data_IF_009080988342
#
_entry.id   IF_009080988342
#
_cell.length_a   1.000
_cell.length_b   1.000
_cell.length_c   1.000
_cell.angle_alpha   90.00
_cell.angle_beta   90.00
_cell.angle_gamma   90.00
#
_symmetry.space_group_name_H-M   'P 1'
#
loop_
_entity.id
_entity.type
_entity.pdbx_description
1 polymer ?
#
# COMPACT_ATOMS: atom_id res chain seq x y z
N UNK A 1 -13.94 1.43 -0.80
CA UNK A 1 -14.48 0.62 -2.05
C UNK A 1 -13.83 -0.05 -2.54
N UNK A 2 -12.38 0.59 -3.20
CA UNK A 2 -11.08 -0.56 -3.71
C UNK A 2 -10.98 -1.82 -2.65
N UNK A 3 -10.98 -1.55 -1.63
CA UNK A 3 -10.69 -3.32 -1.00
C UNK A 3 -11.81 -4.18 -0.87
N UNK A 4 -13.10 -3.55 -0.49
CA UNK A 4 -14.07 -4.24 -1.07
C UNK A 4 -14.08 -5.03 -2.45
N UNK A 5 -14.08 -4.44 -3.48
CA UNK A 5 -13.45 -4.89 -4.38
C UNK A 5 -12.36 -5.85 -4.38
N UNK A 6 -11.58 -5.51 -3.90
CA UNK A 6 -10.07 -6.38 -4.26
C UNK A 6 -11.09 -7.96 -3.32
N UNK A 7 -11.54 -8.08 -1.85
CA UNK A 7 -12.15 -8.82 -1.49
C UNK A 7 -13.51 -10.05 -2.35
N UNK A 8 -14.28 -8.86 -3.37
CA UNK A 8 -15.08 -9.18 -4.23
C UNK A 8 -14.62 -9.67 -5.37
N UNK A 9 -13.69 -9.46 -5.98
CA UNK A 9 -12.86 -9.64 -6.96
C UNK A 9 -11.56 -10.98 -6.16
N UNK A 10 -11.68 -11.67 -5.84
CA UNK A 10 -10.72 -12.64 -5.48
C UNK A 10 -10.00 -13.31 -5.88
N UNK A 11 -8.47 -12.04 -6.10
CA UNK A 11 -7.85 -12.51 -6.90
C UNK A 11 -6.67 -14.10 -6.73
N UNK A 12 -5.90 -13.70 -7.77
CA UNK A 12 -5.08 -15.40 -7.60
C UNK A 12 -4.46 -15.29 -6.63
N UNK A 13 -3.50 -14.12 -5.53
CA UNK A 13 -3.16 -14.44 -4.38
C UNK A 13 -4.11 -14.45 -3.46
N UNK A 14 -5.42 -14.45 -3.18
CA UNK A 14 -6.24 -15.44 -2.10
C UNK A 14 -6.47 -16.80 -2.59
N UNK A 15 -6.83 -17.21 -3.89
CA UNK A 15 -6.59 -18.52 -4.03
C UNK A 15 -5.26 -19.26 -3.73
N UNK A 16 -4.39 -18.82 -3.64
CA UNK A 16 -2.98 -19.06 -3.34
C UNK A 16 -2.86 -19.87 -1.80
N UNK A 17 -3.47 -18.60 -1.36
CA UNK A 17 -3.67 -18.82 0.16
C UNK A 17 -4.55 -19.91 0.76
N UNK A 18 -5.78 -19.98 -0.26
CA UNK A 18 -6.89 -20.78 -0.10
C UNK A 18 -6.07 -22.28 -0.32
N UNK A 19 -5.63 -22.77 -1.71
CA UNK A 19 -4.53 -23.48 -1.84
C UNK A 19 -3.91 -24.17 -0.64
N UNK A 20 -2.87 -23.11 -0.32
CA UNK A 20 -2.16 -23.47 0.74
C UNK A 20 -2.37 -24.13 1.78
N UNK A 21 -4.16 -23.56 2.22
CA UNK A 21 -4.68 -23.85 3.66
C UNK A 21 -5.17 -25.43 3.33
N UNK A 22 -5.81 -25.74 2.01
CA UNK A 22 -6.49 -26.68 1.24
C UNK A 22 -5.72 -27.76 0.94
N UNK A 23 -4.24 -27.47 0.87
CA UNK A 23 -3.55 -28.51 0.53
C UNK A 23 -2.58 -28.71 1.70
N UNK A 24 -3.16 -28.34 2.81
CA UNK A 24 -2.28 -28.68 3.99
C UNK A 24 -1.89 -30.41 4.66
N UNK A 25 -1.17 -30.66 4.95
CA UNK A 25 -0.92 -31.84 4.95
C UNK A 25 -1.61 -32.34 6.11
N UNK A 26 -2.44 -33.51 6.24
CA UNK A 26 -3.04 -34.17 7.45
C UNK A 26 -2.12 -34.83 8.00
N UNK A 27 -1.39 -34.79 9.22
CA UNK A 27 -0.47 -35.86 9.55
C UNK A 27 -0.98 -36.76 9.73
N UNK A 28 -2.27 -37.19 9.90
CA UNK A 28 -2.80 -38.44 10.40
C UNK A 28 -3.13 -39.44 9.60
N UNK A 29 -3.67 -39.43 8.52
CA UNK A 29 -3.47 -39.68 7.17
C UNK A 29 -1.87 -40.20 6.69
N UNK A 30 -1.06 -39.59 7.19
CA UNK A 30 0.27 -39.62 6.01
C UNK A 30 0.78 -41.04 6.07
N UNK A 31 1.37 -41.80 5.16
CA UNK A 31 1.40 -43.08 4.81
C UNK A 31 3.06 -43.29 5.46
N UNK A 32 3.72 -44.32 5.76
CA UNK A 32 5.09 -44.83 5.68
C UNK A 32 6.04 -44.72 3.98
N UNK A 33 6.22 -43.67 4.19
CA UNK A 33 7.08 -42.82 2.30
C UNK A 33 6.61 -41.92 1.78
N UNK A 34 5.89 -41.25 2.86
CA UNK A 34 5.49 -39.47 2.23
C UNK A 34 6.31 -38.58 2.87
N UNK A 35 6.95 -38.04 1.60
CA UNK A 35 7.71 -36.86 2.53
C UNK A 35 7.09 -35.72 2.95
N UNK A 36 5.89 -35.67 3.97
CA UNK A 36 5.30 -34.80 4.45
C UNK A 36 6.06 -33.53 5.12
N UNK A 37 7.17 -33.68 5.42
CA UNK A 37 7.90 -32.28 5.29
C UNK A 37 8.06 -31.57 4.18
N UNK A 38 8.53 -32.08 3.34
CA UNK A 38 8.40 -31.23 1.77
C UNK A 38 7.09 -30.27 1.34
N UNK A 39 6.52 -31.52 2.11
CA UNK A 39 4.54 -30.88 1.90
C UNK A 39 3.95 -29.65 2.34
N UNK A 40 4.31 -29.72 3.70
CA UNK A 40 4.55 -28.42 4.69
C UNK A 40 5.16 -27.38 4.24
N UNK A 41 6.21 -27.77 3.68
CA UNK A 41 7.38 -26.66 3.39
C UNK A 41 6.90 -25.89 1.92
N UNK A 42 5.90 -26.94 0.97
CA UNK A 42 5.53 -26.15 0.20
C UNK A 42 4.27 -25.11 0.29
N UNK A 43 3.84 -25.99 1.14
CA UNK A 43 2.34 -25.15 1.52
C UNK A 43 2.92 -23.82 2.11
N UNK A 44 3.39 -23.62 3.04
CA UNK A 44 3.88 -22.72 3.68
C UNK A 44 4.44 -21.56 2.58
N UNK A 45 5.35 -22.00 1.59
CA UNK A 45 5.46 -20.72 0.99
C UNK A 45 4.77 -21.00 -0.37
N UNK A 46 3.96 -21.56 -0.44
CA UNK A 46 2.55 -20.86 -0.84
C UNK A 46 1.77 -19.99 -0.19
N UNK A 47 1.58 -20.22 1.08
CA UNK A 47 0.60 -19.50 1.71
C UNK A 47 1.84 -17.43 2.16
N UNK A 48 3.19 -18.24 2.19
CA UNK A 48 3.88 -17.06 2.40
C UNK A 48 3.66 -16.19 0.81
N UNK A 49 4.17 -16.53 -0.55
CA UNK A 49 3.94 -15.91 -1.88
C UNK A 49 2.50 -15.36 -1.70
N UNK A 50 1.06 -16.19 -1.75
CA UNK A 50 -0.29 -15.21 -1.34
C UNK A 50 -0.11 -14.26 -0.51
N UNK A 51 0.31 -14.33 1.03
CA UNK A 51 0.29 -13.13 1.67
C UNK A 51 1.18 -12.55 1.11
N UNK A 52 2.30 -11.72 0.92
CA UNK A 52 3.02 -11.15 0.56
C UNK A 52 2.90 -10.57 -0.82
N UNK A 53 2.12 -11.63 -2.06
CA UNK A 53 1.23 -10.20 -2.93
C UNK A 53 0.12 -10.05 -2.41
N UNK A 54 -0.44 -10.17 -1.16
CA UNK A 54 -1.90 -9.61 -0.58
C UNK A 54 -1.32 -8.57 0.52
N UNK A 55 0.33 -8.13 0.89
CA UNK A 55 0.69 -6.88 1.34
C UNK A 55 0.83 -5.96 0.37
N UNK A 56 1.76 -7.04 -1.01
CA UNK A 56 1.85 -5.65 -2.22
C UNK A 56 0.63 -5.06 -2.44
N UNK A 57 0.11 -5.62 -2.97
CA UNK A 57 -1.63 -5.34 -3.06
C UNK A 57 -1.88 -3.76 -2.21
N UNK A 58 -1.80 -4.10 -0.95
CA UNK A 58 -2.57 -3.45 0.33
C UNK A 58 -1.72 -1.72 0.11
N UNK A 59 -0.17 -2.12 -0.22
CA UNK A 59 0.93 -0.97 -0.34
C UNK A 59 0.74 -0.18 -1.70
N UNK A 60 0.11 -0.64 -2.69
CA UNK A 60 -0.28 -0.23 -4.07
C UNK A 60 -1.56 0.66 -3.77
N UNK A 61 -2.98 -0.04 -2.84
CA UNK A 61 -3.72 0.74 -2.85
C UNK A 61 -3.73 1.95 -2.26
N UNK A 62 -2.42 1.79 -1.53
CA UNK A 62 -2.44 3.19 -0.19
C UNK A 62 -1.91 4.20 -0.96
N UNK A 63 -0.56 4.01 -1.82
CA UNK A 63 0.16 4.59 -2.50
C UNK A 63 0.04 5.35 -3.49
N UNK A 64 -1.14 4.81 -4.33
CA UNK A 64 -1.30 5.39 -5.99
C UNK A 64 -2.36 6.23 -5.34
N UNK A 65 -2.32 7.26 -6.01
CA UNK A 65 -3.72 8.04 -5.90
C UNK A 65 -4.56 8.02 -6.91
N UNK A 66 -4.31 7.68 -7.92
CA UNK A 66 -5.60 6.57 -9.35
C UNK A 66 -5.86 5.85 -9.05
N UNK A 67 -6.82 5.60 -9.49
CA UNK A 67 -7.77 4.29 -9.41
C UNK A 67 -7.58 3.62 -10.70
N UNK A 68 -7.45 4.12 -12.10
CA UNK A 68 -6.68 3.58 -12.89
C UNK A 68 -5.16 2.47 -12.46
N UNK A 69 -4.38 3.67 -12.49
CA UNK A 69 -3.19 2.64 -11.48
C UNK A 69 -3.42 1.64 -10.90
N UNK A 70 -4.21 1.43 -9.84
CA UNK A 70 -4.91 0.05 -8.97
C UNK A 70 -5.05 -0.56 -9.87
N UNK A 71 -6.14 -0.74 -10.51
CA UNK A 71 -6.19 -1.65 -11.62
C UNK A 71 -5.45 -2.42 -12.35
N UNK A 72 -4.51 -1.25 -13.04
CA UNK A 72 -3.60 -1.88 -13.74
C UNK A 72 -2.53 -2.53 -13.46
N UNK A 73 -2.53 -2.16 -11.95
CA UNK A 73 -0.95 -2.89 -11.42
C UNK A 73 -1.96 -4.38 -11.07
N UNK A 74 -3.10 -4.17 -10.27
CA UNK A 74 -3.82 -5.51 -10.52
C UNK A 74 -3.91 -6.36 -11.76
N UNK A 75 -4.19 -5.69 -12.89
CA UNK A 75 -4.43 -6.80 -13.85
C UNK A 75 -3.00 -7.03 -14.52
N UNK A 76 -1.84 -6.47 -13.81
CA UNK A 76 -0.60 -6.88 -14.61
C UNK A 76 -0.17 -8.31 -13.72
N UNK A 77 -0.45 -8.10 -12.31
CA UNK A 77 -0.17 -9.31 -11.25
C UNK A 77 -1.04 -10.59 -11.58
N UNK A 78 -2.33 -10.22 -12.19
CA UNK A 78 -3.00 -11.54 -12.71
C UNK A 78 -2.45 -11.82 -13.79
N UNK A 79 -1.64 -10.61 -14.85
CA UNK A 79 -1.61 -10.97 -16.22
C UNK A 79 -0.24 -12.18 -16.34
N UNK A 80 0.71 -12.09 -14.87
CA UNK A 80 1.94 -12.65 -14.46
C UNK A 80 1.17 -14.00 -14.37
N UNK A 81 0.33 -14.22 -13.31
CA UNK A 81 -0.51 -15.09 -12.67
C UNK A 81 -0.63 -16.21 -13.46
N UNK A 82 -1.77 -15.46 -14.64
CA UNK A 82 -2.60 -16.13 -15.84
C UNK A 82 -1.18 -16.60 -16.81
N UNK A 83 -0.10 -16.16 -16.32
CA UNK A 83 1.44 -16.58 -17.91
C UNK A 83 2.04 -17.63 -17.63
N UNK A 84 1.32 -17.82 -16.14
CA UNK A 84 2.27 -19.02 -15.84
C UNK A 84 1.00 -20.53 -16.03
N UNK A 85 -0.19 -20.76 -15.54
CA UNK A 85 -1.06 -21.63 -16.46
C UNK A 85 -1.02 -22.15 -17.33
N UNK A 86 -0.79 -20.99 -18.72
CA UNK A 86 -0.98 -20.70 -20.25
C UNK A 86 0.46 -21.47 -19.73
N UNK A 87 1.84 -21.08 -19.70
CA UNK A 87 2.95 -21.83 -19.95
C UNK A 87 3.03 -23.52 -19.73
N UNK A 88 2.48 -23.80 -18.85
CA UNK A 88 2.28 -24.62 -18.21
C UNK A 88 1.77 -25.75 -19.06
N UNK A 89 -0.09 -25.31 -19.70
CA UNK A 89 -0.64 -25.82 -21.08
C UNK A 89 0.20 -26.52 -22.18
N UNK A 90 1.09 -24.92 -22.29
CA UNK A 90 1.85 -25.07 -23.72
C UNK A 90 3.17 -26.42 -23.29
N UNK A 91 3.44 -26.03 -21.78
CA UNK A 91 4.28 -26.99 -22.07
C UNK A 91 3.85 -29.01 -22.25
N UNK A 92 2.54 -29.51 -21.57
CA UNK A 92 1.40 -30.13 -21.76
C UNK A 92 1.53 -30.48 -23.26
N UNK A 93 1.60 -29.61 -24.00
CA UNK A 93 1.09 -29.42 -25.88
C UNK A 93 2.57 -29.74 -26.63
N UNK A 94 3.26 -30.48 -25.71
CA UNK A 94 4.87 -30.31 -26.18
C UNK A 94 5.74 -29.42 -26.90
N UNK A 95 4.68 -27.82 -27.09
CA UNK A 95 5.26 -27.00 -27.89
C UNK A 95 6.99 -26.35 -27.80
N UNK A 96 7.57 -27.06 -26.22
CA UNK A 96 8.97 -26.75 -25.50
C UNK A 96 9.82 -27.86 -25.52
N UNK A 97 8.71 -29.15 -26.49
CA UNK A 97 9.96 -29.91 -26.38
C UNK A 97 9.21 -31.81 -25.92
N UNK A 98 10.12 -32.63 -26.49
CA UNK A 98 9.27 -34.27 -26.02
C UNK A 98 9.54 -34.21 -24.52
N UNK A 99 10.49 -33.83 -23.94
CA UNK A 99 11.12 -34.00 -22.70
C UNK A 99 10.21 -33.62 -21.35
N UNK A 100 9.61 -32.07 -21.87
CA UNK A 100 8.82 -31.13 -20.99
C UNK A 100 7.48 -32.18 -21.38
N UNK A 101 7.24 -31.97 -22.19
CA UNK A 101 5.54 -33.07 -22.28
C UNK A 101 6.05 -33.94 -21.61
N UNK A 102 6.94 -34.88 -21.93
CA UNK A 102 6.97 -36.83 -20.62
C UNK A 102 6.92 -35.43 -19.33
N UNK A 103 7.43 -34.57 -19.09
CA UNK A 103 7.16 -34.41 -17.12
C UNK A 103 6.46 -34.17 -17.11
N UNK A 104 5.56 -32.65 -17.71
CA UNK A 104 4.23 -31.88 -17.62
C UNK A 104 2.69 -33.38 -17.60
N UNK A 105 2.94 -33.94 -18.33
CA UNK A 105 2.30 -35.44 -18.10
C UNK A 105 2.30 -36.14 -17.27
N UNK A 106 3.15 -36.81 -16.56
CA UNK A 106 4.14 -37.09 -15.89
C UNK A 106 3.12 -36.59 -14.14
N UNK A 107 3.51 -35.34 -14.36
CA UNK A 107 3.38 -34.69 -13.34
C UNK A 107 1.54 -34.09 -13.27
N UNK A 108 0.92 -34.63 -14.12
CA UNK A 108 -0.73 -34.41 -14.15
C UNK A 108 -1.29 -35.85 -13.71
N UNK A 109 -0.83 -36.63 -14.45
CA UNK A 109 -1.43 -38.37 -13.97
C UNK A 109 -0.72 -38.56 -12.33
N UNK A 110 0.28 -38.04 -11.82
CA UNK A 110 0.70 -38.06 -10.20
C UNK A 110 -0.84 -37.40 -8.94
N UNK A 111 -1.53 -38.50 -9.12
CA UNK A 111 -2.74 -38.55 -8.24
C UNK A 111 -2.21 -37.65 -6.98
N UNK A 112 -2.73 -36.37 -6.57
CA UNK A 112 -2.21 -35.95 -5.11
C UNK A 112 -2.27 -37.53 -3.67
N UNK A 113 -1.08 -37.19 -3.00
CA UNK A 113 -1.46 -38.49 -2.35
C UNK A 113 -2.68 -38.23 -1.20
N UNK A 114 -3.06 -39.17 -0.82
CA UNK A 114 -4.51 -39.04 -0.19
C UNK A 114 -4.36 -38.27 0.89
N UNK A 115 -3.43 -37.67 1.40
CA UNK A 115 -3.00 -36.79 3.05
C UNK A 115 -3.30 -35.46 2.63
N UNK A 116 -2.80 -34.80 1.34
CA UNK A 116 -3.46 -33.89 0.76
C UNK A 116 -5.07 -33.70 -0.06
N UNK A 117 -5.16 -34.62 -0.91
CA UNK A 117 -6.59 -34.75 -0.95
C UNK A 117 -8.39 -34.07 -0.34
N UNK A 118 -8.42 -33.09 -0.07
CA UNK A 118 -9.65 -33.17 0.85
C UNK A 118 -10.51 -32.23 -0.03
N UNK A 119 -11.79 -32.97 0.66
CA UNK A 119 -12.99 -32.50 -0.17
C UNK A 119 -12.94 -30.75 0.08
N UNK A 120 -13.10 -30.20 -0.89
CA UNK A 120 -13.28 -28.80 -0.50
C UNK A 120 -14.55 -28.28 0.01
N UNK A 121 -14.25 -28.02 1.29
CA UNK A 121 -15.75 -27.84 1.90
C UNK A 121 -15.64 -26.30 1.65
N UNK A 122 -17.22 -25.54 0.99
CA UNK A 122 -17.64 -23.95 1.45
C UNK A 122 -16.82 -23.51 2.74
N UNK A 123 -17.56 -23.83 3.87
CA UNK A 123 -17.04 -23.77 4.88
C UNK A 123 -15.50 -23.62 5.19
N UNK A 124 -14.59 -23.90 4.58
CA UNK A 124 -13.39 -23.71 4.84
C UNK A 124 -12.59 -22.88 4.42
N UNK A 125 -13.17 -22.58 2.84
CA UNK A 125 -12.83 -21.93 2.28
C UNK A 125 -13.66 -20.10 2.71
N UNK A 126 -14.80 -19.91 3.18
CA UNK A 126 -15.09 -18.68 4.32
C UNK A 126 -14.44 -18.92 5.33
N UNK A 127 -14.24 -20.01 6.15
CA UNK A 127 -13.14 -19.93 7.23
C UNK A 127 -11.75 -19.45 7.09
N UNK A 128 -10.94 -19.85 6.25
CA UNK A 128 -9.46 -19.04 5.29
C UNK A 128 -9.81 -18.02 5.13
N UNK A 129 -10.93 -17.03 4.26
CA UNK A 129 -10.88 -15.76 3.59
C UNK A 129 -11.58 -15.09 4.80
N UNK A 130 -12.14 -15.32 5.80
CA UNK A 130 -12.65 -14.00 6.59
C UNK A 130 -11.30 -13.70 7.75
N UNK A 131 -10.98 -14.68 8.28
CA UNK A 131 -9.95 -14.14 8.90
C UNK A 131 -8.69 -13.39 8.10
N UNK A 132 -8.24 -13.83 6.92
CA UNK A 132 -7.46 -13.08 5.76
C UNK A 132 -8.08 -11.39 5.68
N UNK A 133 -9.23 -11.29 5.45
CA UNK A 133 -9.92 -10.30 5.02
C UNK A 133 -9.92 -9.32 5.72
N UNK A 134 -10.54 -9.91 7.38
CA UNK A 134 -10.12 -9.08 8.82
C UNK A 134 -8.57 -8.63 9.09
N UNK A 135 -7.55 -9.47 8.90
CA UNK A 135 -6.35 -8.79 9.18
C UNK A 135 -6.12 -7.94 8.51
N UNK A 136 -6.33 -7.66 6.62
CA UNK A 136 -6.30 -6.64 5.83
C UNK A 136 -6.63 -5.20 6.39
N UNK A 137 -8.16 -5.51 6.78
CA UNK A 137 -9.15 -4.84 7.01
C UNK A 137 -8.20 -3.69 8.55
N UNK A 138 -7.98 -4.67 9.88
CA UNK A 138 -7.24 -4.68 10.87
C UNK A 138 -6.00 -3.21 9.93
N UNK A 139 -5.07 -4.21 9.34
CA UNK A 139 -3.93 -3.42 8.64
C UNK A 139 -4.60 -1.95 8.24
N UNK A 140 -5.62 -1.78 7.17
CA UNK A 140 -5.96 -0.57 6.57
C UNK A 140 -6.09 0.12 8.27
N UNK A 141 -7.12 0.05 8.91
CA UNK A 141 -7.96 0.94 10.09
C UNK A 141 -6.65 1.48 10.93
N UNK A 142 -5.36 0.39 10.88
CA UNK A 142 -4.22 0.70 11.44
C UNK A 142 -3.50 1.45 11.15
N UNK A 143 -3.58 1.64 9.65
CA UNK A 143 -2.65 2.72 9.05
C UNK A 143 -3.22 3.71 8.74
N UNK A 144 -4.92 4.08 8.60
CA UNK A 144 -5.37 5.48 8.66
C UNK A 144 -5.10 5.88 9.77
N UNK A 145 -5.50 4.99 11.19
CA UNK A 145 -5.31 5.88 12.35
C UNK A 145 -3.36 6.31 12.89
N UNK A 146 -2.92 5.47 12.32
CA UNK A 146 -1.64 6.34 12.38
C UNK A 146 -1.27 7.46 11.02
N UNK A 147 -2.12 7.32 10.02
CA UNK A 147 -1.36 8.03 9.28
C UNK A 147 -2.62 9.76 9.93
N UNK A 148 -3.22 9.73 10.41
CA UNK A 148 -4.31 10.62 10.78
C UNK A 148 -3.69 11.00 12.22
N UNK A 149 -3.01 10.24 13.11
CA UNK A 149 -2.40 10.89 14.67
C UNK A 149 -0.84 11.48 14.04
N UNK A 150 -1.04 12.52 15.01
CA UNK A 150 0.26 13.91 14.69
C UNK A 150 1.76 13.24 15.00
N UNK A 151 1.82 12.26 15.94
CA UNK A 151 3.31 12.05 16.39
C UNK A 151 3.78 11.24 15.56
N UNK A 152 3.39 10.00 14.70
CA UNK A 152 4.26 9.24 13.45
C UNK A 152 4.39 9.53 12.24
N UNK A 153 3.80 10.03 11.33
CA UNK A 153 3.98 9.94 10.31
C UNK A 153 4.34 11.64 9.88
N UNK A 154 3.86 12.56 10.99
CA UNK A 154 4.54 13.89 10.74
C UNK A 154 6.01 14.25 10.72
N UNK A 155 6.60 14.82 9.69
CA UNK A 155 7.79 15.31 9.91
C UNK A 155 7.91 16.64 11.02
N UNK A 156 8.83 16.57 12.24
CA UNK A 156 8.80 17.63 13.16
C UNK A 156 9.23 18.41 12.42
N UNK A 157 10.28 18.34 11.76
CA UNK A 157 11.40 19.29 11.26
C UNK A 157 11.46 19.70 9.63
N UNK A 158 11.19 20.27 9.31
CA UNK A 158 11.58 20.87 7.39
C UNK A 158 12.28 22.01 7.52
N UNK A 159 12.67 22.03 6.58
CA UNK A 159 13.48 23.17 6.10
C UNK A 159 13.28 23.60 4.78
N UNK A 160 12.87 24.44 4.86
CA UNK A 160 12.48 25.98 3.96
C UNK A 160 13.61 26.58 2.99
N UNK A 161 13.89 26.28 1.89
CA UNK A 161 15.02 27.08 1.28
C UNK A 161 14.69 27.59 -0.37
N UNK A 162 14.84 29.14 -0.22
CA UNK A 162 14.88 30.37 -1.41
C UNK A 162 15.98 30.23 -2.17
N UNK A 163 15.56 30.44 -3.39
CA UNK A 163 17.06 30.58 -4.37
C UNK A 163 17.70 32.02 -3.80
N UNK A 164 18.97 31.92 -3.94
CA UNK A 164 19.74 32.91 -3.61
C UNK A 164 19.31 34.59 -4.20
N UNK A 165 18.76 35.30 -4.01
CA UNK A 165 18.54 36.62 -4.59
C UNK A 165 16.99 37.11 -4.97
N UNK A 166 16.38 36.16 -4.65
CA UNK A 166 14.99 36.08 -4.05
C UNK A 166 14.67 37.16 -3.09
N UNK A 167 13.61 37.84 -2.85
CA UNK A 167 13.05 38.53 -1.88
C UNK A 167 12.50 37.81 -0.82
N UNK A 168 12.35 36.50 -0.79
CA UNK A 168 12.22 34.95 0.01
C UNK A 168 13.22 34.95 0.93
N UNK A 169 14.30 34.97 0.30
CA UNK A 169 15.81 34.59 1.11
C UNK A 169 15.56 34.63 2.76
N UNK A 170 14.73 35.99 3.31
CA UNK A 170 14.63 35.88 4.38
C UNK A 170 14.01 34.95 5.24
N UNK A 171 13.10 34.05 4.83
CA UNK A 171 12.59 33.18 5.06
C UNK A 171 12.92 31.42 5.06
N UNK A 172 13.68 31.66 4.04
CA UNK A 172 14.37 30.68 4.62
C UNK A 172 15.32 30.45 5.70
N UNK A 173 15.31 28.45 6.23
CA UNK A 173 15.64 28.00 7.37
C UNK A 173 14.71 27.25 7.17
N UNK A 174 14.68 26.64 9.29
CA UNK A 174 14.23 25.32 9.93
C UNK A 174 12.77 25.98 10.50
N UNK A 175 11.97 24.91 9.75
CA UNK A 175 10.68 25.50 10.83
C UNK A 175 9.81 24.13 11.67
N UNK A 176 9.51 24.22 12.60
CA UNK A 176 9.25 23.07 13.42
C UNK A 176 8.00 23.10 13.51
N UNK A 177 7.36 22.08 14.10
CA UNK A 177 5.78 21.58 13.76
C UNK A 177 5.28 22.58 15.47
N UNK A 178 3.97 22.43 15.19
CA UNK A 178 3.63 24.10 16.07
C UNK A 178 2.24 22.98 16.53
N UNK A 179 2.55 22.55 17.83
CA UNK A 179 2.05 21.49 18.41
C UNK A 179 0.39 22.20 18.51
N UNK A 180 0.64 23.60 18.89
CA UNK A 180 -1.18 24.41 19.17
C UNK A 180 -2.13 24.27 17.83
N UNK A 181 -1.25 23.69 16.79
CA UNK A 181 -2.23 23.63 15.47
C UNK A 181 -2.86 22.49 15.51
N UNK A 182 -1.96 21.54 15.92
CA UNK A 182 -2.46 19.99 16.16
C UNK A 182 -3.54 19.75 17.18
N UNK A 183 -3.89 21.08 17.86
CA UNK A 183 -4.62 20.87 19.32
C UNK A 183 -6.25 20.21 18.95
N UNK A 184 -6.73 21.06 18.04
CA UNK A 184 -8.29 20.76 17.95
C UNK A 184 -8.87 19.73 17.98
N UNK A 185 -10.23 19.01 18.45
CA UNK A 185 -10.57 17.69 18.04
C UNK A 185 -11.49 17.28 17.00
N UNK A 186 -11.43 18.20 16.31
CA UNK A 186 -12.12 17.78 14.82
C UNK A 186 -11.06 17.70 13.73
N UNK A 187 -11.58 16.54 13.47
CA UNK A 187 -10.79 15.78 11.90
C UNK A 187 -10.71 16.32 10.75
N UNK A 188 -10.81 17.92 11.19
CA UNK A 188 -10.28 18.79 9.31
C UNK A 188 -9.08 20.10 9.32
N UNK A 189 -8.19 19.96 10.55
CA UNK A 189 -7.23 21.02 10.82
C UNK A 189 -5.93 20.25 10.55
N UNK A 190 -5.53 20.07 9.36
CA UNK A 190 -4.21 20.15 9.01
C UNK A 190 -2.79 20.47 9.83
N UNK A 191 -1.67 20.15 10.35
CA UNK A 191 -0.51 20.61 10.76
C UNK A 191 -0.07 21.71 10.09
N UNK A 192 0.52 22.62 11.03
CA UNK A 192 1.41 23.73 10.56
C UNK A 192 2.35 23.63 10.88
N UNK A 193 3.19 24.46 10.38
CA UNK A 193 4.98 24.25 10.54
C UNK A 193 5.46 25.73 11.17
N UNK A 194 5.67 26.19 12.00
CA UNK A 194 6.28 27.36 12.20
C UNK A 194 7.85 28.08 12.11
N UNK A 195 7.91 28.89 11.71
CA UNK A 195 9.68 29.23 11.58
C UNK A 195 10.60 29.46 12.74
N UNK A 196 11.60 28.87 12.89
CA UNK A 196 12.60 29.14 14.44
C UNK A 196 12.83 30.57 14.66
N UNK A 197 12.79 30.83 15.91
CA UNK A 197 12.94 32.41 16.51
C UNK A 197 14.47 32.95 15.84
N UNK A 198 15.34 31.98 15.25
CA UNK A 198 16.76 32.40 14.67
C UNK A 198 16.58 32.87 13.20
N UNK A 199 15.55 32.34 12.67
CA UNK A 199 15.10 32.85 11.54
C UNK A 199 14.81 34.45 11.23
N UNK A 200 15.72 34.71 10.20
CA UNK A 200 15.93 36.86 9.97
C UNK A 200 13.86 36.91 9.96
N UNK A 201 13.50 36.11 9.15
CA UNK A 201 11.32 36.16 9.24
C UNK A 201 10.84 35.19 10.14
N UNK A 202 9.79 36.06 10.63
CA UNK A 202 8.96 34.79 10.79
C UNK A 202 7.93 34.36 9.74
N UNK A 203 7.85 33.39 9.75
CA UNK A 203 6.65 32.49 8.90
C UNK A 203 5.94 30.97 9.28
N UNK A 204 5.11 31.03 8.83
CA UNK A 204 4.17 29.45 8.78
C UNK A 204 4.02 29.01 7.59
N UNK A 205 4.53 27.73 7.50
CA UNK A 205 4.04 27.54 6.46
C UNK A 205 2.75 25.94 6.85
N UNK A 206 1.62 25.89 6.40
CA UNK A 206 0.19 24.58 6.02
C UNK A 206 -0.18 24.84 5.38
N UNK A 207 -1.03 23.70 4.63
CA UNK A 207 -1.62 22.59 3.82
C UNK A 207 -3.23 23.18 4.00
N UNK A 208 -3.58 23.90 3.29
CA UNK A 208 -4.53 24.49 2.94
C UNK A 208 -5.46 23.21 2.35
N UNK A 209 -6.88 22.42 2.80
CA UNK A 209 -7.19 21.28 2.20
C UNK A 209 -7.99 22.05 1.04
N UNK A 210 -8.90 23.35 0.98
CA UNK A 210 -9.58 23.49 -0.40
C UNK A 210 -9.19 23.22 -1.11
N UNK A 211 -7.40 24.34 -1.59
CA UNK A 211 -6.67 25.09 -2.51
C UNK A 211 -6.16 23.18 -2.81
N UNK A 212 -5.61 22.22 -1.78
CA UNK A 212 -4.63 21.26 -2.11
C UNK A 212 -3.51 21.45 -2.17
N UNK A 213 -3.03 22.29 -1.52
CA UNK A 213 -1.73 23.25 -1.74
C UNK A 213 -0.48 23.66 0.18
N UNK A 214 0.50 23.49 -0.11
CA UNK A 214 0.86 24.13 1.11
C UNK A 214 1.22 25.30 0.46
N UNK A 215 0.94 25.91 1.83
CA UNK A 215 1.41 27.82 1.54
C UNK A 215 2.31 28.28 2.78
N UNK A 216 3.07 29.09 2.46
CA UNK A 216 3.85 29.82 3.32
C UNK A 216 3.23 31.25 3.31
N UNK A 217 3.17 31.56 4.68
CA UNK A 217 2.65 33.01 4.88
C UNK A 217 3.30 33.46 6.52
N UNK A 218 3.31 34.81 6.08
CA UNK A 218 3.82 35.54 7.14
C UNK A 218 3.09 36.38 9.00
N UNK A 219 1.71 35.63 8.37
CA UNK A 219 0.62 36.28 9.57
C UNK A 219 0.31 35.39 10.94
N UNK A 220 -0.25 35.62 11.66
CA UNK A 220 -0.23 34.93 13.23
C UNK A 220 -1.36 33.67 13.30
N UNK A 221 -2.28 33.90 11.71
CA UNK A 221 -3.12 32.69 11.60
C UNK A 221 -2.50 31.45 11.50
N UNK A 222 -3.61 30.16 12.06
CA UNK A 222 -3.60 28.71 12.22
C UNK A 222 -4.00 28.61 10.87
N UNK A 223 -5.23 28.63 10.36
CA UNK A 223 -5.81 28.43 8.71
C UNK A 223 -5.21 28.45 7.86
N UNK A 224 -4.27 28.18 7.31
CA UNK A 224 -3.81 28.50 5.40
C UNK A 224 -5.06 28.85 4.85
N UNK A 225 -6.05 28.29 4.54
CA UNK A 225 -7.42 28.71 3.76
C UNK A 225 -8.12 29.96 4.23
N UNK A 226 -7.54 30.28 5.22
CA UNK A 226 -8.32 31.89 5.96
C UNK A 226 -7.45 32.98 5.31
N UNK A 227 -6.10 32.52 5.16
CA UNK A 227 -4.94 34.02 4.61
C UNK A 227 -5.30 34.15 3.55
N UNK A 228 -5.81 35.61 3.25
CA UNK A 228 -5.93 36.68 2.35
C UNK A 228 -4.69 36.61 1.40
N UNK A 229 -4.75 37.11 -0.01
CA UNK A 229 -3.78 36.74 -1.37
C UNK A 229 -2.47 37.42 -0.86
N UNK A 230 -2.88 38.81 -0.12
CA UNK A 230 -1.57 39.51 -0.25
C UNK A 230 -0.73 39.30 0.87
N UNK A 231 -1.18 37.98 1.77
CA UNK A 231 -0.43 37.84 3.10
C UNK A 231 0.24 36.59 2.51
N UNK A 232 0.49 35.83 1.36
CA UNK A 232 0.83 35.05 0.76
C UNK A 232 1.74 34.52 0.32
N UNK A 233 2.99 34.22 0.98
CA UNK A 233 4.45 34.73 0.61
C UNK A 233 4.84 33.54 -0.70
N UNK A 234 4.01 32.32 -0.41
CA UNK A 234 4.50 30.97 -1.37
C UNK A 234 3.74 30.49 -1.64
N UNK A 235 3.47 29.07 -2.62
CA UNK A 235 2.17 28.26 -2.65
C UNK A 235 3.14 26.71 -3.47
N UNK A 236 2.43 25.87 -2.83
CA UNK A 236 2.92 24.61 -3.40
C UNK A 236 2.08 24.15 -5.20
N UNK A 237 2.89 24.31 -5.88
CA UNK A 237 2.49 24.05 -7.38
C UNK A 237 1.87 22.48 -7.74
N UNK A 238 2.98 21.50 -6.56
CA UNK A 238 2.97 19.86 -6.25
C UNK A 238 3.43 20.18 -4.82
N UNK A 239 3.14 18.88 -4.68
CA UNK A 239 3.57 18.04 -3.23
C UNK A 239 5.09 18.51 -2.73
N UNK A 240 5.82 18.74 -3.52
CA UNK A 240 6.92 18.52 -3.22
C UNK A 240 8.02 19.63 -4.05
N UNK A 241 7.10 21.18 -4.79
CA UNK A 241 7.74 21.39 -5.45
C UNK A 241 6.81 23.48 -5.17
N UNK A 242 7.43 23.76 -4.66
CA UNK A 242 7.17 25.64 -4.50
C UNK A 242 7.12 26.48 -5.94
N UNK A 243 5.94 27.16 -5.82
CA UNK A 243 6.43 28.58 -6.78
C UNK A 243 5.82 30.04 -5.96
N UNK A 244 6.66 31.00 -6.85
CA UNK A 244 6.69 32.38 -6.46
C UNK A 244 4.95 32.75 -6.42
N UNK A 245 4.64 33.39 -5.69
CA UNK A 245 3.59 34.08 -6.21
C UNK A 245 3.76 35.59 -6.32
N UNK A 246 3.45 35.89 -8.04
CA UNK A 246 3.58 37.18 -8.52
C UNK A 246 2.18 37.83 -8.38
N UNK A 247 1.82 38.11 -7.69
CA UNK A 247 0.54 39.90 -7.81
C UNK A 247 0.65 40.34 -8.83
N UNK A 248 -0.48 39.71 -9.59
CA UNK A 248 -0.67 41.25 -11.05
C UNK A 248 -1.31 42.04 -10.05
#
# INVERSE_FOLDING_TARGET
MAILSYCIFADESLKDIVTAVETFPNIKEAKEGDRVDLMIVSSVLRFSQGFLATIVVLLLVVNTPDVVDIVLNFTAVNFVSAFDDVAFELAQWGKYGPHLEAETKRIEELTAPDCMTRKSNYARYQLTIIPVATTLLIMLIMMAYRQDSPDHWLTHRLRVQFEDGTSMEQYSGCYDLDPSSSSSRFWNRRVAYKSFPQNPSTARMSYCMKERRWILYGTNTTDACSVKIEDRLAYSDITYAFGEYRGR
#
